data_IF_042379295077
#
_entry.id   IF_042379295077
#
_cell.length_a   1.000
_cell.length_b   1.000
_cell.length_c   1.000
_cell.angle_alpha   90.00
_cell.angle_beta   90.00
_cell.angle_gamma   90.00
#
_symmetry.space_group_name_H-M   'P 1'
#
loop_
_entity.id
_entity.type
_entity.pdbx_description
1 polymer ?
#
# COMPACT_ATOMS: atom_id res chain seq x y z
N UNK A 1 -14.42 -47.36 48.53
CA UNK A 1 -13.34 -47.58 47.00
C UNK A 1 -13.78 -46.06 46.23
N UNK A 2 -14.59 -45.18 46.50
CA UNK A 2 -15.45 -43.99 45.20
C UNK A 2 -14.00 -42.66 45.77
N UNK A 3 -13.18 -42.78 47.00
CA UNK A 3 -12.38 -41.45 47.45
C UNK A 3 -11.29 -40.98 46.50
N UNK A 4 -10.76 -42.35 46.52
CA UNK A 4 -9.39 -42.66 45.57
C UNK A 4 -9.76 -42.16 43.74
N UNK A 5 -10.80 -43.10 43.21
CA UNK A 5 -11.50 -42.73 41.61
C UNK A 5 -11.83 -41.01 41.95
N UNK A 6 -12.12 -40.51 42.66
CA UNK A 6 -12.66 -39.25 42.74
C UNK A 6 -11.34 -37.82 42.70
N UNK A 7 -11.00 -38.84 43.39
CA UNK A 7 -9.16 -37.53 43.31
C UNK A 7 -8.53 -37.59 41.67
N UNK A 8 -8.59 -39.31 41.94
CA UNK A 8 -7.79 -39.08 40.16
C UNK A 8 -8.53 -39.08 38.87
N UNK A 9 -10.36 -38.63 38.98
CA UNK A 9 -10.86 -37.71 38.17
C UNK A 9 -10.70 -36.00 38.39
N UNK A 10 -10.52 -35.68 39.21
CA UNK A 10 -10.26 -34.67 39.85
C UNK A 10 -8.89 -33.94 39.42
N UNK A 11 -7.54 -35.03 39.60
CA UNK A 11 -6.47 -35.00 39.03
C UNK A 11 -6.21 -34.38 37.43
N UNK A 12 -7.05 -35.49 36.53
CA UNK A 12 -7.17 -35.42 34.96
C UNK A 12 -7.88 -34.62 34.65
N UNK A 13 -9.03 -34.17 35.50
CA UNK A 13 -9.96 -32.90 35.04
C UNK A 13 -8.44 -31.51 34.54
N UNK A 14 -8.21 -31.15 36.16
CA UNK A 14 -6.88 -30.26 35.98
C UNK A 14 -6.26 -30.39 34.71
N UNK A 15 -5.52 -31.43 34.66
CA UNK A 15 -4.72 -31.41 33.65
C UNK A 15 -5.19 -31.16 32.37
N UNK A 16 -6.48 -31.79 31.94
CA UNK A 16 -7.63 -31.38 30.49
C UNK A 16 -7.55 -29.86 30.84
N UNK A 17 -8.05 -29.32 31.71
CA UNK A 17 -8.00 -27.65 31.63
C UNK A 17 -6.94 -26.91 31.42
N UNK A 18 -5.99 -27.39 32.07
CA UNK A 18 -4.21 -26.98 31.97
C UNK A 18 -3.80 -27.07 30.63
N UNK A 19 -3.73 -28.15 29.84
CA UNK A 19 -3.73 -28.33 28.75
C UNK A 19 -5.20 -27.50 28.19
N UNK A 20 -6.07 -27.54 27.61
CA UNK A 20 -7.09 -26.55 26.91
C UNK A 20 -6.62 -25.15 26.91
N UNK A 21 -6.06 -24.86 28.20
CA UNK A 21 -5.60 -23.28 28.47
C UNK A 21 -4.60 -23.24 27.48
N UNK A 22 -3.17 -24.01 27.92
CA UNK A 22 -2.35 -23.73 26.94
C UNK A 22 -2.55 -24.02 25.55
N UNK A 23 -3.67 -24.50 24.96
CA UNK A 23 -3.47 -24.83 23.30
C UNK A 23 -4.84 -23.30 23.23
N UNK A 24 -5.67 -22.70 23.98
CA UNK A 24 -6.14 -21.31 23.77
C UNK A 24 -5.25 -20.19 23.69
N UNK A 25 -4.49 -20.89 24.13
CA UNK A 25 -2.81 -19.46 24.42
C UNK A 25 -2.16 -19.81 23.37
N UNK A 26 -1.84 -20.66 22.69
CA UNK A 26 -1.32 -20.72 21.45
C UNK A 26 -1.70 -20.95 20.62
N UNK A 27 -3.47 -20.77 20.44
CA UNK A 27 -3.94 -20.82 19.14
C UNK A 27 -4.27 -18.93 19.02
N UNK A 28 -4.55 -18.51 20.30
CA UNK A 28 -4.26 -16.70 20.36
C UNK A 28 -3.22 -16.56 19.74
N UNK A 29 -1.65 -16.88 19.80
CA UNK A 29 -0.95 -16.22 20.31
C UNK A 29 -0.54 -16.64 18.11
N UNK A 30 -0.80 -17.54 17.74
CA UNK A 30 -1.02 -18.04 15.97
C UNK A 30 -1.78 -16.83 15.35
N UNK A 31 -3.07 -16.41 16.10
CA UNK A 31 -4.29 -15.28 15.75
C UNK A 31 -3.37 -14.27 15.73
N UNK A 32 -2.80 -13.71 16.35
CA UNK A 32 -2.11 -12.74 16.52
C UNK A 32 -0.99 -12.31 15.69
N UNK A 33 -0.09 -13.38 15.61
CA UNK A 33 0.68 -13.55 14.28
C UNK A 33 0.26 -13.33 13.33
N UNK A 34 -0.47 -14.29 12.89
CA UNK A 34 -1.24 -14.13 11.17
C UNK A 34 -1.73 -12.96 10.80
N UNK A 35 -2.18 -11.84 12.14
CA UNK A 35 -3.40 -10.92 12.16
C UNK A 35 -1.83 -9.79 11.79
N UNK A 36 -0.93 -9.81 12.23
CA UNK A 36 0.18 -8.97 12.20
C UNK A 36 0.90 -8.65 10.79
N UNK A 37 0.89 -10.13 10.30
CA UNK A 37 1.37 -10.38 9.21
C UNK A 37 1.07 -9.44 7.71
N UNK A 38 2.02 -8.76 7.41
CA UNK A 38 1.39 -7.97 6.14
C UNK A 38 0.98 -8.88 5.13
N UNK A 39 -0.35 -8.13 4.71
CA UNK A 39 -0.83 -8.92 3.44
C UNK A 39 -0.94 -7.73 2.45
N UNK A 40 -0.67 -8.37 1.20
CA UNK A 40 -0.44 -7.20 0.22
C UNK A 40 -1.64 -7.69 -0.88
N UNK A 41 -2.24 -6.66 -1.37
CA UNK A 41 -3.24 -7.27 -2.43
C UNK A 41 -3.14 -5.76 -3.69
N UNK A 42 -3.64 -6.85 -4.97
CA UNK A 42 -3.21 -6.00 -6.07
C UNK A 42 -4.21 -5.23 -6.46
N UNK A 43 -4.43 -3.79 -6.55
CA UNK A 43 -5.75 -3.49 -7.12
C UNK A 43 -5.85 -2.55 -8.01
N UNK A 44 -6.77 -1.91 -8.77
CA UNK A 44 -6.92 -0.92 -10.05
C UNK A 44 -7.45 0.26 -9.44
N UNK A 45 -7.13 0.51 -8.16
CA UNK A 45 -8.00 1.50 -7.52
C UNK A 45 -6.82 2.59 -7.82
N UNK A 46 -5.90 2.99 -8.26
CA UNK A 46 -5.05 3.74 -8.88
C UNK A 46 -4.54 3.29 -9.88
N UNK A 47 -4.16 4.12 -10.74
CA UNK A 47 -3.86 3.67 -12.24
C UNK A 47 -2.73 4.80 -12.83
N UNK A 48 -1.41 4.23 -12.77
CA UNK A 48 -0.25 4.89 -13.49
C UNK A 48 -0.23 5.28 -14.60
N UNK A 49 0.19 6.25 -15.25
CA UNK A 49 0.00 6.52 -17.16
C UNK A 49 0.72 6.77 -17.49
N UNK A 50 2.06 6.50 -18.59
CA UNK A 50 3.08 7.24 -18.79
C UNK A 50 2.76 8.00 -20.50
N UNK A 51 3.14 9.03 -20.69
CA UNK A 51 2.37 9.87 -21.72
C UNK A 51 0.98 9.49 -22.13
N UNK A 52 -0.17 10.05 -21.28
CA UNK A 52 -1.13 9.91 -21.08
C UNK A 52 -1.89 10.82 -22.74
N UNK A 53 -2.79 9.96 -23.01
CA UNK A 53 -3.33 10.50 -24.61
C UNK A 53 -4.70 11.62 -23.74
N UNK A 54 -4.56 12.27 -25.07
CA UNK A 54 -5.99 13.10 -24.25
C UNK A 54 -7.27 12.33 -23.91
N UNK A 55 -7.57 11.03 -24.16
CA UNK A 55 -8.56 10.80 -23.94
C UNK A 55 -8.60 10.08 -22.83
N UNK A 56 -7.57 9.56 -22.14
CA UNK A 56 -7.18 9.60 -20.53
C UNK A 56 -7.34 11.02 -19.69
N UNK A 57 -6.58 11.90 -20.35
CA UNK A 57 -7.28 13.36 -19.41
C UNK A 57 -8.44 13.81 -19.78
N UNK A 58 -9.22 13.28 -20.69
CA UNK A 58 -11.12 13.73 -20.64
C UNK A 58 -11.59 12.69 -19.69
N UNK A 59 -11.21 11.38 -19.64
CA UNK A 59 -11.33 10.78 -18.82
C UNK A 59 -11.53 11.20 -16.98
N UNK A 60 -10.77 12.18 -17.32
CA UNK A 60 -10.41 13.29 -15.34
C UNK A 60 -11.71 13.80 -15.31
N UNK A 61 -12.53 13.71 -13.91
CA UNK A 61 -13.69 14.85 -13.82
C UNK A 61 -12.56 16.05 -13.38
N UNK A 62 -11.02 16.64 -12.86
CA UNK A 62 -10.04 17.21 -12.17
C UNK A 62 -8.98 16.19 -12.54
N UNK A 63 -7.86 17.53 -13.11
CA UNK A 63 -6.77 16.71 -12.91
C UNK A 63 -5.89 18.60 -12.48
N UNK A 64 -4.85 18.62 -11.97
CA UNK A 64 -3.66 18.87 -11.41
C UNK A 64 -2.12 18.97 -11.93
N UNK A 65 -1.90 20.13 -12.98
CA UNK A 65 -0.43 19.89 -13.40
C UNK A 65 0.66 20.33 -12.68
N UNK A 66 1.78 19.42 -12.58
CA UNK A 66 2.65 19.74 -11.83
C UNK A 66 3.98 20.00 -12.95
N UNK A 67 4.43 21.04 -13.22
CA UNK A 67 5.65 21.01 -14.49
C UNK A 67 7.10 21.28 -13.32
N UNK A 68 7.50 20.58 -13.87
CA UNK A 68 9.10 19.99 -13.29
C UNK A 68 10.04 20.41 -14.32
N UNK A 69 11.13 20.84 -14.50
CA UNK A 69 12.14 20.68 -15.12
C UNK A 69 12.54 19.98 -16.10
N UNK A 70 11.74 18.75 -16.01
CA UNK A 70 11.53 17.70 -17.23
C UNK A 70 10.98 17.95 -18.38
N UNK A 71 11.37 17.59 -19.80
CA UNK A 71 10.56 17.75 -20.95
C UNK A 71 9.43 17.37 -21.17
N UNK A 72 8.65 18.29 -21.79
CA UNK A 72 7.19 17.58 -22.08
C UNK A 72 6.65 15.96 -21.67
N UNK A 73 7.45 15.48 -23.19
CA UNK A 73 7.67 14.39 -23.49
C UNK A 73 7.28 13.49 -22.39
N UNK A 74 7.77 13.47 -21.35
CA UNK A 74 7.84 12.27 -20.06
C UNK A 74 6.78 12.64 -18.78
N UNK A 75 5.38 12.96 -19.69
CA UNK A 75 4.12 13.41 -18.52
C UNK A 75 3.69 11.96 -18.42
N UNK A 76 4.06 11.93 -16.83
CA UNK A 76 3.21 10.76 -16.03
C UNK A 76 2.05 10.90 -15.39
N UNK A 77 0.31 10.53 -15.75
CA UNK A 77 -0.71 11.01 -15.03
C UNK A 77 -0.41 9.43 -14.18
N UNK A 78 -1.12 9.85 -12.38
CA UNK A 78 -1.49 9.18 -11.44
C UNK A 78 -2.95 9.89 -11.53
N UNK A 79 -3.97 8.59 -12.01
CA UNK A 79 -5.54 8.96 -11.61
C UNK A 79 -6.06 7.33 -10.74
N UNK A 80 -7.01 8.61 -9.77
CA UNK A 80 -7.33 7.99 -8.66
C UNK A 80 -8.71 6.90 -9.74
N UNK A 81 -8.84 5.56 -9.50
CA UNK A 81 -10.40 4.98 -10.57
C UNK A 81 -11.60 4.87 -9.08
N UNK A 82 -10.99 4.58 -8.57
CA UNK A 82 -12.07 3.87 -6.83
C UNK A 82 -11.92 4.21 -5.99
N UNK A 83 -11.12 4.61 -5.37
CA UNK A 83 -11.14 5.46 -3.98
C UNK A 83 -9.88 6.12 -4.14
N UNK A 84 -10.30 6.96 -3.24
CA UNK A 84 -9.12 8.34 -2.81
C UNK A 84 -8.27 8.00 -2.70
N UNK A 85 -7.29 8.57 -2.69
CA UNK A 85 -5.73 8.56 -2.94
C UNK A 85 -5.12 9.71 -1.73
N UNK A 86 -4.71 9.46 -0.84
CA UNK A 86 -4.41 10.28 0.53
C UNK A 86 -3.12 10.35 0.85
N UNK A 87 -2.22 11.30 0.75
CA UNK A 87 -1.28 11.77 1.99
C UNK A 87 -0.38 11.25 0.59
N UNK A 88 -0.40 11.57 -0.77
CA UNK A 88 0.62 11.69 -1.92
C UNK A 88 1.42 11.93 -1.71
N UNK A 89 2.93 11.30 -1.75
CA UNK A 89 4.22 11.91 -1.17
C UNK A 89 5.32 11.52 -1.88
N UNK A 90 5.62 12.38 -3.14
CA UNK A 90 6.72 12.12 -3.97
C UNK A 90 8.36 12.47 -3.54
N UNK A 91 9.27 11.26 -3.76
CA UNK A 91 10.74 11.22 -3.19
C UNK A 91 11.30 11.31 -4.01
N UNK A 92 12.59 12.32 -3.66
CA UNK A 92 13.89 11.68 -4.92
C UNK A 92 15.00 11.08 -4.17
N UNK A 93 15.67 10.07 -5.10
CA UNK A 93 16.67 9.71 -4.47
C UNK A 93 18.22 10.56 -4.51
N UNK A 94 18.66 10.53 -3.24
CA UNK A 94 20.06 11.40 -3.09
C UNK A 94 20.67 10.04 -2.84
N UNK A 95 21.83 10.41 -4.54
CA UNK A 95 22.51 9.57 -4.68
C UNK A 95 23.75 9.38 -3.54
N UNK A 96 24.58 10.40 -3.52
CA UNK A 96 25.41 11.02 -2.28
C UNK A 96 25.13 10.30 -1.18
N UNK A 97 23.71 10.04 -0.18
CA UNK A 97 23.54 9.58 0.66
C UNK A 97 23.24 7.85 0.41
N UNK A 98 22.96 7.66 -0.83
CA UNK A 98 22.09 6.29 -0.75
C UNK A 98 20.52 6.68 -0.21
N UNK A 99 20.10 7.49 -0.42
CA UNK A 99 18.72 7.73 0.65
C UNK A 99 17.55 8.39 0.11
N UNK A 100 16.55 7.91 0.11
CA UNK A 100 15.37 8.46 -0.29
C UNK A 100 14.94 9.37 0.76
N UNK A 101 14.86 11.11 -0.19
CA UNK A 101 14.45 12.28 0.46
C UNK A 101 12.79 12.60 -0.14
N UNK A 102 12.37 13.14 0.95
CA UNK A 102 11.15 14.11 0.37
C UNK A 102 11.73 14.98 -0.87
N UNK A 103 10.79 14.64 -1.77
CA UNK A 103 10.67 16.21 -2.83
C UNK A 103 10.04 16.83 -1.73
N UNK A 104 10.98 18.38 -1.49
CA UNK A 104 9.80 19.46 -0.99
C UNK A 104 9.01 20.25 -2.31
N UNK A 105 9.23 19.96 -3.30
CA UNK A 105 7.71 20.74 -4.09
C UNK A 105 6.93 19.76 -4.71
N UNK A 106 6.47 18.53 -3.98
CA UNK A 106 4.91 17.70 -4.93
C UNK A 106 4.62 17.85 -3.19
N UNK A 107 3.41 18.34 -2.79
CA UNK A 107 2.69 18.39 -1.77
C UNK A 107 1.54 18.17 -2.36
N UNK A 108 1.11 16.56 -2.98
CA UNK A 108 -0.01 16.86 -3.49
C UNK A 108 -1.03 16.70 -2.38
N UNK A 109 -2.25 17.53 -2.50
CA UNK A 109 -3.48 17.37 -2.30
C UNK A 109 -4.40 15.39 -2.54
N UNK A 110 -4.94 15.55 -1.34
CA UNK A 110 -5.29 13.83 -1.47
C UNK A 110 -6.66 14.27 -3.04
N UNK A 111 -6.22 13.03 -3.67
CA UNK A 111 -7.21 12.74 -5.02
C UNK A 111 -7.98 11.97 -4.31
N UNK A 112 -9.61 12.26 -4.82
CA UNK A 112 -10.97 11.93 -4.97
C UNK A 112 -11.16 10.99 -6.07
N UNK A 113 -11.70 10.44 -5.90
CA UNK A 113 -12.27 9.04 -7.33
C UNK A 113 -12.18 10.05 -8.54
N UNK A 114 -11.35 9.33 -9.85
CA UNK A 114 -11.70 9.97 -10.99
C UNK A 114 -11.09 11.39 -10.97
N UNK A 115 -10.06 11.53 -10.15
CA UNK A 115 -8.72 12.61 -10.40
C UNK A 115 -7.89 11.69 -10.92
N UNK A 116 -7.02 13.38 -11.52
CA UNK A 116 -5.90 12.93 -11.65
C UNK A 116 -4.45 13.59 -11.14
N UNK A 117 -3.78 13.83 -11.40
CA UNK A 117 -2.42 14.61 -11.62
C UNK A 117 -1.44 14.27 -12.35
N UNK A 118 -0.82 15.16 -13.28
CA UNK A 118 -0.14 15.08 -13.88
C UNK A 118 0.92 15.70 -13.58
N UNK A 119 2.18 14.86 -13.60
CA UNK A 119 3.73 15.43 -14.03
C UNK A 119 5.06 15.12 -14.82
N UNK A 120 5.46 15.77 -14.29
CA UNK A 120 6.61 15.42 -15.61
C UNK A 120 7.98 14.68 -14.50
N UNK A 121 8.39 14.03 -15.24
CA UNK A 121 9.24 12.80 -14.15
C UNK A 121 10.27 12.76 -15.01
N UNK A 122 11.62 13.17 -14.94
CA UNK A 122 12.74 12.02 -16.05
C UNK A 122 13.01 10.74 -15.25
N UNK A 123 13.43 9.98 -16.13
CA UNK A 123 12.90 8.59 -15.56
C UNK A 123 14.63 7.89 -16.28
N UNK A 124 16.16 8.15 -15.74
CA UNK A 124 16.94 7.81 -16.39
C UNK A 124 16.87 6.25 -15.97
N UNK A 125 17.79 5.77 -17.59
CA UNK A 125 17.86 4.22 -17.58
C UNK A 125 18.64 3.48 -16.72
N UNK A 126 19.38 4.23 -15.64
CA UNK A 126 20.49 3.32 -14.66
C UNK A 126 19.75 3.47 -13.49
N UNK A 127 20.07 4.29 -12.50
CA UNK A 127 19.21 4.54 -10.82
C UNK A 127 18.14 5.65 -11.16
N UNK A 128 17.09 4.85 -10.29
CA UNK A 128 15.41 5.23 -10.15
C UNK A 128 15.96 6.80 -9.47
N UNK A 129 15.53 7.92 -9.99
CA UNK A 129 15.42 9.04 -8.98
C UNK A 129 14.72 9.54 -8.43
N UNK A 130 12.93 8.68 -8.67
CA UNK A 130 11.69 9.22 -8.65
C UNK A 130 10.96 7.74 -7.61
N UNK A 131 10.48 8.32 -6.51
CA UNK A 131 9.03 7.39 -5.43
C UNK A 131 7.93 8.17 -5.62
N UNK A 132 6.92 7.56 -5.49
CA UNK A 132 5.75 7.96 -5.31
C UNK A 132 4.90 6.51 -4.40
N UNK A 133 4.96 7.29 -2.90
CA UNK A 133 4.02 7.09 -2.28
C UNK A 133 2.28 7.00 -2.21
N UNK A 134 1.36 6.74 -1.61
CA UNK A 134 0.07 7.13 -1.41
C UNK A 134 -0.95 6.28 -0.23
N UNK A 135 -1.43 6.46 0.75
CA UNK A 135 -2.32 5.64 1.18
C UNK A 135 -4.09 5.58 0.57
N UNK A 136 -4.58 4.71 0.80
CA UNK A 136 -6.20 4.39 0.43
C UNK A 136 -6.91 4.55 1.46
N UNK A 137 -8.61 4.52 1.13
CA UNK A 137 -9.20 4.81 2.19
C UNK A 137 -9.40 4.14 3.57
N UNK A 138 -9.18 3.00 3.49
CA UNK A 138 -9.13 2.26 4.75
C UNK A 138 -7.29 2.15 5.29
N UNK A 139 -6.50 2.97 4.72
CA UNK A 139 -5.16 3.53 5.36
C UNK A 139 -4.03 2.23 5.08
N UNK A 140 -4.38 1.78 3.93
CA UNK A 140 -3.27 0.62 2.74
C UNK A 140 -2.64 1.46 2.21
N UNK A 141 -1.27 1.39 2.24
CA UNK A 141 -0.37 2.05 1.39
C UNK A 141 0.33 1.48 0.38
N UNK A 142 -0.03 1.85 -1.14
CA UNK A 142 1.17 2.03 -1.90
C UNK A 142 2.31 2.53 -2.55
N UNK A 143 3.33 1.93 -3.32
CA UNK A 143 4.23 2.86 -3.64
C UNK A 143 4.81 2.49 -4.91
N UNK A 144 5.15 3.10 -5.96
CA UNK A 144 5.72 3.16 -7.57
C UNK A 144 7.21 3.98 -7.05
N UNK A 145 8.32 3.11 -8.03
CA UNK A 145 9.51 3.71 -8.33
C UNK A 145 9.53 3.59 -9.45
N UNK A 146 9.58 4.97 -9.99
CA UNK A 146 9.98 5.33 -11.40
C UNK A 146 10.97 4.68 -12.07
N UNK A 147 11.39 3.53 -12.69
CA UNK A 147 12.64 3.06 -13.22
C UNK A 147 12.36 2.42 -14.43
N UNK A 148 13.26 3.18 -15.40
CA UNK A 148 13.24 2.19 -16.52
C UNK A 148 12.78 0.81 -16.34
N UNK A 149 12.37 0.00 -17.74
CA UNK A 149 12.06 -1.14 -17.63
C UNK A 149 13.11 -2.06 -18.62
N UNK A 150 13.56 -1.73 -19.32
CA UNK A 150 14.79 -2.03 -19.99
C UNK A 150 14.09 -2.82 -21.07
N UNK A 151 12.71 -2.96 -21.27
CA UNK A 151 12.29 -3.52 -22.62
C UNK A 151 11.68 -2.69 -23.41
N UNK A 152 10.26 -2.15 -23.14
CA UNK A 152 9.29 -1.71 -23.88
C UNK A 152 9.31 -0.01 -23.57
N UNK A 153 9.77 0.69 -22.50
CA UNK A 153 9.63 2.10 -22.48
C UNK A 153 8.41 2.50 -21.93
N UNK A 154 7.37 1.50 -21.71
CA UNK A 154 6.38 1.61 -21.16
C UNK A 154 6.18 1.19 -20.04
N UNK A 155 5.81 2.52 -18.84
CA UNK A 155 5.80 2.04 -17.57
C UNK A 155 4.61 2.64 -17.01
N UNK A 156 3.95 2.63 -17.58
CA UNK A 156 2.29 2.17 -17.50
C UNK A 156 2.03 1.14 -16.40
N UNK A 157 1.20 1.26 -15.12
CA UNK A 157 0.67 0.35 -14.61
C UNK A 157 -1.10 0.70 -14.15
N UNK A 158 -1.75 -0.50 -14.49
CA UNK A 158 -2.90 -0.49 -14.61
C UNK A 158 -3.18 -1.22 -13.03
N UNK A 159 -2.53 -1.88 -12.20
CA UNK A 159 -2.49 -2.73 -10.82
C UNK A 159 -1.57 -1.76 -9.94
N UNK A 160 -1.86 -1.81 -9.01
CA UNK A 160 -0.68 -1.21 -7.93
C UNK A 160 -0.97 -2.18 -6.52
N UNK A 161 0.26 -2.70 -6.06
CA UNK A 161 0.30 -3.62 -4.97
C UNK A 161 -0.01 -2.46 -3.74
N UNK A 162 -1.35 -2.86 -2.84
CA UNK A 162 -1.00 -2.90 -1.55
C UNK A 162 -1.13 -3.43 -0.21
N UNK A 163 -0.18 -2.72 0.42
CA UNK A 163 0.67 -3.35 1.91
C UNK A 163 -1.06 -3.24 3.45
N UNK A 164 -1.03 -3.78 3.58
CA UNK A 164 -1.97 -3.57 4.95
C UNK A 164 -1.43 -3.82 6.07
N UNK A 165 -1.35 -2.81 7.06
CA UNK A 165 -0.65 -2.79 7.93
C UNK A 165 -2.46 -3.47 9.14
N UNK A 166 -1.92 -3.99 10.35
CA UNK A 166 -2.68 -4.57 11.01
C UNK A 166 -4.05 -3.68 11.43
N UNK A 167 -3.62 -2.13 11.91
CA UNK A 167 -4.40 -1.14 11.73
C UNK A 167 -5.29 -0.72 10.58
N UNK A 168 -4.90 -1.33 9.27
CA UNK A 168 -5.23 -0.82 7.83
C UNK A 168 -6.41 -2.04 7.61
N UNK A 169 -6.16 -3.21 8.54
CA UNK A 169 -7.43 -4.26 8.39
C UNK A 169 -8.00 -4.25 8.96
N UNK A 170 -8.02 -4.01 10.56
CA UNK A 170 -9.13 -3.63 11.18
C UNK A 170 -10.00 -2.75 10.64
N UNK A 171 -9.64 -1.63 10.38
CA UNK A 171 -10.87 -0.54 9.55
C UNK A 171 -11.32 -1.08 8.27
N UNK A 172 -10.73 -1.74 7.33
CA UNK A 172 -11.57 -2.65 6.45
C UNK A 172 -12.28 -3.42 6.79
N UNK A 173 -12.05 -4.46 7.84
CA UNK A 173 -13.34 -5.28 8.45
C UNK A 173 -14.25 -4.96 9.25
N UNK A 174 -14.24 -3.40 9.91
CA UNK A 174 -15.16 -2.39 10.55
C UNK A 174 -15.70 -1.77 9.56
N UNK A 175 -15.24 -1.51 8.17
CA UNK A 175 -15.75 -0.70 6.79
C UNK A 175 -15.41 0.73 7.79
N UNK A 176 -14.58 1.50 8.11
CA UNK A 176 -14.18 2.58 8.70
C UNK A 176 -13.12 3.28 7.25
N UNK A 177 -13.58 4.10 6.56
CA UNK A 177 -13.06 4.81 5.69
C UNK A 177 -11.76 5.91 6.40
#
# INVERSE_FOLDING_TARGET
MNCLSDLFTIQAMDYINNLLAVWGLISIIICVIGFFNNTFEESSHIIIKDNPSEEDINKLTYYTEYNQEAPEEDRTLLMSVSQSAKNIRIYNFNIDKGKWNRASSLICKNLSPNQGIIFNINRPEGLPMYKIKWSIDYGATSEYIFSYNGFSGVHSKEYCTYYYSGYSKIRKILNIK
#
